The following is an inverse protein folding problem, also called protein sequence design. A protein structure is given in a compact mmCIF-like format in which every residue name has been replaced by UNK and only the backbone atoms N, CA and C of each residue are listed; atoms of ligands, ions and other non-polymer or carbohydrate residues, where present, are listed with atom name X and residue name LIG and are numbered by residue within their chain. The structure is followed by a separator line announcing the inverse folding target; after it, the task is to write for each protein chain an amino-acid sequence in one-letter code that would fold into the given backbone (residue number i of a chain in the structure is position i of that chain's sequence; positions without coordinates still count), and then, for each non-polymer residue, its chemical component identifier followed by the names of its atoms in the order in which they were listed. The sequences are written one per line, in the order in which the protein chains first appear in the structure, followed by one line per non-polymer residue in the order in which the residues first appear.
data_IF_076726938260
#
_entry.id   IF_076726938260
#
_cell.length_a   1.000
_cell.length_b   1.000
_cell.length_c   1.000
_cell.angle_alpha   90.00
_cell.angle_beta   90.00
_cell.angle_gamma   90.00
#
_symmetry.space_group_name_H-M   'P 1'
#
loop_
_entity.id
_entity.type
_entity.pdbx_description
1 polymer ?
#
# COMPACT_ATOMS: atom_id res chain seq x y z
N UNK A 1 -4.88 -0.97 31.63
CA UNK A 1 -4.12 -1.46 30.60
C UNK A 1 -4.40 -1.67 29.22
N UNK A 2 -5.65 -1.06 28.81
CA UNK A 2 -6.56 -1.58 27.67
C UNK A 2 -6.56 -0.77 26.59
N UNK A 3 -6.86 0.22 26.31
CA UNK A 3 -7.15 1.03 25.18
C UNK A 3 -6.13 1.18 23.84
N UNK A 4 -4.67 1.70 24.42
CA UNK A 4 -3.60 2.09 23.12
C UNK A 4 -3.33 0.87 23.14
N UNK A 5 -3.02 -0.10 24.15
CA UNK A 5 -2.53 -1.33 23.48
C UNK A 5 -2.77 -2.16 22.57
N UNK A 6 -4.24 -2.61 22.83
CA UNK A 6 -4.77 -2.78 21.68
C UNK A 6 -5.15 -2.64 20.67
N UNK A 7 -4.81 -1.16 20.03
CA UNK A 7 -4.43 -0.40 18.70
C UNK A 7 -3.23 -0.67 18.57
N UNK A 8 -2.41 -0.65 19.18
CA UNK A 8 -0.96 -0.90 18.76
C UNK A 8 -0.51 -2.19 18.15
N UNK A 9 -1.03 -3.24 19.29
CA UNK A 9 -1.32 -4.37 18.29
C UNK A 9 -1.88 -4.84 16.94
N UNK A 10 -3.27 -4.78 17.01
CA UNK A 10 -4.30 -4.18 16.13
C UNK A 10 -3.23 -3.27 15.05
N UNK A 11 -2.69 -2.72 14.77
CA UNK A 11 -1.88 -2.16 13.71
C UNK A 11 -0.45 -2.58 12.77
N UNK A 12 0.09 -3.48 14.29
CA UNK A 12 1.22 -4.43 14.14
C UNK A 12 0.92 -5.15 13.35
N UNK A 13 -0.36 -6.14 13.61
CA UNK A 13 -0.88 -7.11 12.80
C UNK A 13 -1.08 -6.59 11.42
N UNK A 14 -1.82 -5.34 11.12
CA UNK A 14 -2.35 -5.20 10.15
C UNK A 14 -1.05 -4.63 9.10
N UNK A 15 0.42 -4.38 9.68
CA UNK A 15 1.61 -4.54 9.57
C UNK A 15 2.21 -5.40 8.54
N UNK A 16 2.38 -6.88 9.61
CA UNK A 16 2.69 -7.85 9.37
C UNK A 16 2.17 -8.51 8.24
N UNK A 17 0.62 -8.73 8.19
CA UNK A 17 0.04 -9.15 7.19
C UNK A 17 -0.53 -8.23 5.76
N UNK A 18 -0.13 -7.00 5.89
CA UNK A 18 0.40 -6.55 4.70
C UNK A 18 1.97 -6.98 3.46
N UNK A 19 2.74 -7.03 4.84
CA UNK A 19 4.37 -7.34 4.33
C UNK A 19 3.97 -8.85 4.01
N UNK A 20 3.40 -9.73 4.58
CA UNK A 20 3.15 -10.96 3.91
C UNK A 20 2.52 -11.09 2.59
N UNK A 21 1.53 -10.21 2.64
CA UNK A 21 0.83 -10.02 1.08
C UNK A 21 1.34 -9.75 0.35
N UNK A 22 2.39 -8.83 0.33
CA UNK A 22 2.86 -7.75 -0.48
C UNK A 22 2.91 -8.33 -2.01
N UNK A 23 3.84 -9.44 -1.88
CA UNK A 23 4.07 -10.07 -3.66
C UNK A 23 2.50 -10.61 -4.58
N UNK A 24 1.65 -10.88 -3.69
CA UNK A 24 0.49 -10.89 -3.84
C UNK A 24 -0.58 -9.56 -4.26
N UNK A 25 -0.74 -8.71 -3.23
CA UNK A 25 -1.00 -7.34 -3.98
C UNK A 25 -0.49 -6.90 -4.60
N UNK A 26 0.97 -6.69 -4.90
CA UNK A 26 1.86 -6.40 -6.30
C UNK A 26 0.89 -6.78 -7.31
N UNK A 27 1.28 -8.55 -7.92
CA UNK A 27 0.48 -9.08 -8.68
C UNK A 27 -0.71 -8.62 -9.16
N UNK A 28 -1.70 -8.74 -7.95
CA UNK A 28 -3.42 -7.77 -8.23
C UNK A 28 -3.19 -6.71 -8.75
N UNK A 29 -2.62 -5.70 -8.14
CA UNK A 29 -2.77 -4.40 -8.41
C UNK A 29 -2.34 -3.94 -10.25
N UNK A 30 -1.11 -4.93 -10.84
CA UNK A 30 -0.66 -4.32 -11.87
C UNK A 30 -1.79 -5.13 -12.69
N UNK A 31 -2.15 -6.45 -12.61
CA UNK A 31 -3.07 -7.28 -13.30
C UNK A 31 -4.43 -6.15 -13.59
N UNK A 32 -4.80 -5.55 -12.44
CA UNK A 32 -6.23 -4.76 -12.46
C UNK A 32 -5.81 -3.43 -13.87
N UNK A 33 -4.31 -2.78 -13.21
CA UNK A 33 -3.64 -1.92 -14.03
C UNK A 33 -3.89 -2.09 -15.46
N UNK A 34 -3.36 -3.20 -15.77
CA UNK A 34 -3.04 -3.25 -17.06
C UNK A 34 -4.45 -4.09 -18.10
N UNK A 35 -5.11 -4.51 -16.92
CA UNK A 35 -6.45 -4.74 -17.32
C UNK A 35 -7.13 -3.23 -17.79
N UNK A 36 -7.23 -2.56 -16.90
CA UNK A 36 -8.38 -1.32 -17.12
C UNK A 36 -7.29 -0.27 -18.35
N UNK A 37 -6.03 -0.78 -18.50
CA UNK A 37 -5.48 0.25 -19.41
C UNK A 37 -5.70 -0.71 -20.88
N UNK A 38 -5.89 -2.16 -20.35
CA UNK A 38 -6.26 -2.72 -22.17
C UNK A 38 -7.79 -2.16 -22.67
N UNK A 39 -8.46 -1.98 -21.70
CA UNK A 39 -10.01 -1.63 -21.91
C UNK A 39 -9.96 -0.37 -22.39
N UNK A 40 -9.22 0.68 -21.85
CA UNK A 40 -9.15 2.03 -22.39
C UNK A 40 -8.42 2.21 -23.85
N UNK A 41 -7.50 1.30 -23.88
CA UNK A 41 -6.98 1.64 -25.49
C UNK A 41 -7.35 0.55 -26.16
N UNK A 42 -8.40 -0.13 -25.69
CA UNK A 42 -9.42 -1.33 -27.02
C UNK A 42 -7.92 -2.33 -27.13
N UNK A 43 -7.33 -2.24 -26.72
CA UNK A 43 -6.31 -3.38 -27.47
C UNK A 43 -6.18 -4.83 -26.12
N UNK A 44 -6.19 -5.50 -26.73
CA UNK A 44 -5.53 -7.13 -26.47
C UNK A 44 -4.52 -6.45 -25.43
N UNK A 45 -3.73 -6.92 -23.72
CA UNK A 45 -2.50 -7.05 -23.55
C UNK A 45 -1.88 -8.09 -23.90
N UNK A 46 -0.97 -8.32 -24.55
CA UNK A 46 -0.10 -9.10 -24.60
C UNK A 46 1.85 -9.20 -24.97
N UNK A 47 2.28 -9.87 -25.09
CA UNK A 47 3.65 -9.64 -25.27
C UNK A 47 4.08 -9.09 -26.57
N UNK A 48 3.53 -9.17 -27.74
CA UNK A 48 3.85 -8.19 -28.92
C UNK A 48 2.96 -7.09 -28.76
N UNK A 49 2.06 -6.36 -28.21
CA UNK A 49 1.52 -5.35 -27.84
C UNK A 49 2.15 -4.45 -26.70
N UNK A 50 2.55 -5.32 -25.79
CA UNK A 50 2.93 -4.72 -24.41
C UNK A 50 4.07 -3.10 -24.79
N UNK A 51 3.34 -1.88 -24.50
CA UNK A 51 4.33 -0.98 -24.29
C UNK A 51 5.59 -1.10 -22.92
N UNK A 52 6.43 -0.69 -23.20
CA UNK A 52 7.03 -1.46 -21.90
C UNK A 52 7.76 -0.16 -21.04
N UNK A 53 7.63 1.23 -21.53
CA UNK A 53 7.01 2.76 -20.65
C UNK A 53 5.90 2.07 -20.13
N UNK A 54 4.95 1.91 -20.47
CA UNK A 54 3.92 1.84 -19.50
C UNK A 54 3.95 0.68 -18.34
N UNK A 55 4.26 -0.18 -19.13
CA UNK A 55 4.64 -0.83 -18.22
C UNK A 55 5.83 -0.89 -16.58
N UNK A 56 6.98 -0.36 -17.20
CA UNK A 56 7.91 0.26 -16.00
C UNK A 56 7.02 1.31 -15.38
N UNK A 57 6.40 2.54 -15.98
CA UNK A 57 5.92 3.28 -15.52
C UNK A 57 4.86 3.21 -14.51
N UNK A 58 3.71 1.75 -14.81
CA UNK A 58 2.55 1.24 -13.88
C UNK A 58 3.41 0.38 -12.81
N UNK A 59 4.61 -0.62 -12.82
CA UNK A 59 5.59 -0.98 -11.40
C UNK A 59 5.61 -0.19 -10.69
N UNK A 60 6.05 1.37 -11.53
CA UNK A 60 7.17 2.08 -10.70
C UNK A 60 5.93 2.75 -9.57
N UNK A 61 4.74 3.63 -10.47
CA UNK A 61 3.99 4.13 -9.69
C UNK A 61 2.97 3.10 -8.60
N UNK A 62 3.18 1.87 -9.10
CA UNK A 62 2.26 0.89 -8.07
C UNK A 62 3.32 0.78 -7.05
N UNK A 63 4.19 0.15 -7.04
CA UNK A 63 5.20 0.01 -5.83
C UNK A 63 5.64 1.29 -5.36
N UNK A 64 5.63 2.47 -5.65
CA UNK A 64 5.22 3.65 -4.71
C UNK A 64 4.08 4.63 -3.86
N UNK A 65 3.43 3.42 -4.50
CA UNK A 65 1.69 3.57 -3.75
C UNK A 65 1.82 2.38 -2.39
N UNK A 66 2.38 1.13 -2.69
CA UNK A 66 2.44 0.48 -1.54
C UNK A 66 3.61 0.73 -0.65
N UNK A 67 4.47 1.18 -1.10
CA UNK A 67 5.50 2.11 -0.08
C UNK A 67 5.37 3.30 0.77
N UNK A 68 3.96 3.99 -0.05
CA UNK A 68 3.80 5.08 0.90
C UNK A 68 2.50 4.95 2.23
N UNK A 69 1.79 3.71 1.55
CA UNK A 69 0.54 2.88 2.30
C UNK A 69 1.42 2.44 3.78
N UNK A 70 2.71 1.85 3.28
CA UNK A 70 3.47 1.23 4.39
C UNK A 70 3.86 2.41 5.49
N UNK A 71 4.34 3.41 4.70
CA UNK A 71 5.13 4.83 5.49
C UNK A 71 3.56 5.09 6.36
N UNK A 72 2.61 5.03 6.12
CA UNK A 72 1.03 5.61 6.39
C UNK A 72 0.96 4.76 7.64
N UNK A 73 0.85 3.63 7.51
CA UNK A 73 0.44 2.71 8.78
C UNK A 73 1.45 2.33 9.49
N UNK A 74 2.83 2.48 9.49
CA UNK A 74 4.17 2.62 10.59
C UNK A 74 3.73 4.42 11.20
N UNK A 75 3.66 5.42 10.31
CA UNK A 75 3.27 6.49 10.93
C UNK A 75 2.32 6.37 12.27
N UNK A 76 1.16 5.76 11.30
CA UNK A 76 -0.11 5.45 12.90
C UNK A 76 0.72 4.69 14.01
N UNK A 77 1.26 3.65 13.27
CA UNK A 77 1.58 3.02 15.03
C UNK A 77 2.68 3.30 15.92
N UNK A 78 3.68 4.74 15.54
CA UNK A 78 4.72 5.35 15.89
C UNK A 78 3.60 6.16 16.77
N UNK A 79 2.35 6.91 16.02
CA UNK A 79 1.22 7.71 16.51
C UNK A 79 0.36 7.28 18.04
N UNK A 80 0.18 6.15 17.74
CA UNK A 80 -0.07 5.12 18.50
C UNK A 80 0.42 4.58 20.14
N UNK A 81 1.51 4.45 19.93
CA UNK A 81 2.70 4.22 20.78
C UNK A 81 2.56 5.58 21.58
N UNK A 82 2.93 6.60 21.30
CA UNK A 82 3.44 8.04 21.38
C UNK A 82 2.21 9.08 21.41
N UNK A 83 0.99 8.56 22.01
CA UNK A 83 0.24 9.86 21.78
C UNK A 83 0.49 10.66 22.46
N UNK A 84 0.56 11.94 21.52
CA UNK A 84 0.48 13.40 21.59
C UNK A 84 0.62 13.66 23.20
N UNK A 85 1.26 14.13 24.11
CA UNK A 85 1.48 14.58 25.37
C UNK A 85 0.16 15.77 25.40
N UNK A 86 -0.69 15.83 25.75
CA UNK A 86 -2.60 16.81 25.43
C UNK A 86 -1.26 17.69 26.57
N UNK A 87 -1.24 18.81 26.31
CA UNK A 87 -0.46 20.21 27.38
C UNK A 87 -2.08 20.31 27.83
N UNK A 88 -2.76 19.55 28.76
CA UNK A 88 -3.36 20.42 29.77
C UNK A 88 -2.49 20.98 30.94
N UNK A 89 -2.87 22.30 30.94
CA UNK A 89 -2.20 23.22 31.71
C UNK A 89 -1.36 24.45 31.14
N UNK A 90 -2.44 25.05 30.06
CA UNK A 90 -2.47 26.61 30.27
C UNK A 90 -3.16 27.04 30.64
#
# INVERSE_FOLDING_TARGET
MREGGGIAVGIGLAVLFYLLLLPLLLAVFLYAFFGIYAMTKGTAFGAATVNLAVWFAGVAVITALLVALLMGMVSLVGRSLHPPRRRRDA
#
